data_IF_848775529568
#
_entry.id   IF_848775529568
#
_cell.length_a   1.000
_cell.length_b   1.000
_cell.length_c   1.000
_cell.angle_alpha   90.00
_cell.angle_beta   90.00
_cell.angle_gamma   90.00
#
_symmetry.space_group_name_H-M   'P 1'
#
loop_
_entity.id
_entity.type
_entity.pdbx_description
1 polymer ?
#
# COMPACT_ATOMS: atom_id res chain seq x y z
N UNK A 1 4.55 -6.77 -19.96
CA UNK A 1 5.12 -5.98 -18.42
C UNK A 1 4.57 -6.25 -17.38
N UNK A 2 5.40 -6.24 -16.18
CA UNK A 2 5.65 -5.90 -15.14
C UNK A 2 4.73 -4.82 -14.72
N UNK A 3 3.42 -5.03 -13.82
CA UNK A 3 2.45 -3.71 -13.33
C UNK A 3 3.43 -2.69 -13.03
N UNK A 4 5.06 -3.32 -11.63
CA UNK A 4 5.16 -1.85 -11.03
C UNK A 4 5.97 -1.00 -12.45
N UNK A 5 6.26 -1.88 -13.41
CA UNK A 5 7.04 -1.42 -14.55
C UNK A 5 6.66 -0.36 -14.89
N UNK A 6 5.76 -0.71 -15.24
CA UNK A 6 4.19 0.16 -16.13
C UNK A 6 4.28 1.29 -15.23
N UNK A 7 3.98 0.93 -13.95
CA UNK A 7 3.39 2.57 -13.20
C UNK A 7 4.87 3.12 -13.02
N UNK A 8 6.06 2.84 -12.90
CA UNK A 8 7.15 3.72 -13.24
C UNK A 8 7.20 4.25 -14.28
N UNK A 9 7.14 4.21 -15.67
CA UNK A 9 6.62 4.63 -17.00
C UNK A 9 6.22 5.89 -16.82
N UNK A 10 4.62 5.53 -16.52
CA UNK A 10 3.19 6.12 -16.91
C UNK A 10 3.77 7.25 -16.00
N UNK A 11 4.43 7.51 -14.52
CA UNK A 11 5.07 8.42 -13.98
C UNK A 11 5.97 9.32 -14.43
N UNK A 12 7.04 9.06 -14.89
CA UNK A 12 8.08 9.32 -15.57
C UNK A 12 7.95 9.83 -16.95
N UNK A 13 6.45 9.51 -17.52
CA UNK A 13 6.33 9.95 -19.22
C UNK A 13 4.96 10.55 -18.99
N UNK A 14 3.91 9.92 -18.44
CA UNK A 14 2.76 10.97 -18.16
C UNK A 14 2.80 11.96 -17.49
N UNK A 15 2.75 11.02 -15.72
CA UNK A 15 2.49 12.32 -14.92
C UNK A 15 3.42 13.39 -14.56
N UNK A 16 4.61 13.02 -14.50
CA UNK A 16 5.71 14.09 -14.32
C UNK A 16 5.81 14.78 -15.03
N UNK A 17 5.62 14.76 -16.32
CA UNK A 17 5.40 16.27 -17.53
C UNK A 17 4.42 16.82 -16.84
N UNK A 18 3.24 16.59 -17.05
CA UNK A 18 2.30 17.79 -16.64
C UNK A 18 2.48 18.33 -15.07
N UNK A 19 2.87 17.59 -13.81
CA UNK A 19 3.51 18.21 -12.77
C UNK A 19 4.26 19.30 -12.90
N UNK A 20 5.51 19.08 -13.98
CA UNK A 20 6.44 19.90 -14.05
C UNK A 20 6.44 21.20 -14.52
N UNK A 21 4.89 21.28 -15.41
CA UNK A 21 4.49 22.25 -16.08
C UNK A 21 3.73 23.28 -15.77
N UNK A 22 2.52 22.22 -14.85
CA UNK A 22 1.47 22.95 -14.29
C UNK A 22 1.91 23.44 -12.68
N UNK A 23 2.65 22.61 -11.88
CA UNK A 23 3.15 22.93 -10.55
C UNK A 23 4.40 22.81 -10.62
N UNK A 24 5.60 23.65 -11.37
CA UNK A 24 7.06 23.60 -11.11
C UNK A 24 7.64 23.86 -9.42
N UNK A 25 7.08 24.34 -8.86
CA UNK A 25 7.76 24.79 -7.75
C UNK A 25 6.80 23.41 -6.47
N UNK A 26 6.10 22.82 -7.05
CA UNK A 26 5.76 21.63 -5.66
C UNK A 26 6.63 20.53 -5.36
N UNK A 27 6.95 20.56 -4.20
CA UNK A 27 8.00 19.44 -3.82
C UNK A 27 6.40 18.48 -3.94
N UNK A 28 7.18 17.13 -4.11
CA UNK A 28 6.47 15.58 -4.25
C UNK A 28 6.83 14.69 -4.23
N UNK A 29 6.78 13.58 -3.47
CA UNK A 29 7.29 12.10 -3.61
C UNK A 29 6.01 11.30 -4.73
N UNK A 30 6.42 10.31 -5.99
CA UNK A 30 5.45 9.55 -6.56
C UNK A 30 5.78 8.02 -6.45
N UNK A 31 4.92 7.27 -6.01
CA UNK A 31 5.00 5.89 -5.60
C UNK A 31 4.11 4.70 -6.05
N UNK A 32 4.21 3.25 -5.79
CA UNK A 32 3.32 2.61 -6.46
C UNK A 32 3.02 1.90 -4.78
N UNK A 33 2.35 2.01 -4.09
CA UNK A 33 2.14 1.21 -2.86
C UNK A 33 0.66 1.08 -2.45
N UNK A 34 0.29 0.58 -1.18
CA UNK A 34 -1.33 -0.25 -1.34
C UNK A 34 -1.40 -1.10 -1.56
N UNK A 35 -3.03 -1.43 -1.33
CA UNK A 35 -3.38 -2.61 -2.17
C UNK A 35 -2.76 -2.95 -3.77
N UNK A 36 -2.90 -4.25 -4.13
CA UNK A 36 -2.42 -4.55 -5.36
C UNK A 36 -1.81 -5.48 -5.52
N UNK A 37 -1.51 -6.34 -6.37
CA UNK A 37 -0.75 -7.70 -6.50
C UNK A 37 0.48 -7.30 -7.45
N UNK A 38 0.52 -6.20 -7.94
CA UNK A 38 1.50 -5.67 -8.69
C UNK A 38 2.44 -4.87 -7.20
N UNK A 39 1.94 -4.59 -6.22
CA UNK A 39 2.84 -3.77 -5.27
C UNK A 39 3.81 -4.80 -4.84
N UNK A 40 3.55 -6.16 -4.52
CA UNK A 40 3.62 -7.45 -3.88
C UNK A 40 4.63 -8.13 -5.03
N UNK A 41 4.16 -8.08 -6.16
CA UNK A 41 4.90 -8.78 -7.05
C UNK A 41 4.56 -10.20 -7.41
N UNK A 42 3.20 -10.11 -7.12
CA UNK A 42 1.69 -11.27 -7.70
C UNK A 42 1.00 -11.01 -8.46
N UNK A 43 1.20 -9.89 -9.86
CA UNK A 43 0.56 -9.03 -10.52
C UNK A 43 1.13 -10.72 -11.84
N UNK A 44 0.77 -11.82 -11.85
CA UNK A 44 -0.13 -12.72 -13.17
C UNK A 44 -0.74 -12.22 -14.14
N UNK A 45 -1.01 -13.12 -15.09
CA UNK A 45 -2.04 -12.27 -16.49
C UNK A 45 -3.68 -12.83 -15.60
N UNK A 46 -3.83 -12.99 -14.23
CA UNK A 46 -4.99 -13.46 -14.00
C UNK A 46 -5.28 -12.16 -12.73
N UNK A 47 -4.09 -12.02 -12.64
CA UNK A 47 -4.66 -10.89 -11.44
C UNK A 47 -4.41 -9.26 -12.10
N UNK A 48 -4.74 -9.66 -13.04
CA UNK A 48 -4.73 -8.25 -14.23
C UNK A 48 -6.17 -7.32 -14.30
N UNK A 49 -7.42 -8.25 -13.87
CA UNK A 49 -8.40 -8.21 -14.46
C UNK A 49 -9.62 -6.99 -13.36
N UNK A 50 -8.78 -6.64 -12.55
CA UNK A 50 -8.80 -5.53 -11.73
C UNK A 50 -7.97 -4.49 -10.53
N UNK A 51 -8.42 -3.60 -10.76
CA UNK A 51 -7.79 -2.37 -9.75
C UNK A 51 -5.98 -2.05 -10.60
N UNK A 52 -5.96 -2.69 -12.00
CA UNK A 52 -4.24 -2.86 -12.33
C UNK A 52 -3.92 -2.38 -13.78
N UNK A 53 -2.81 -1.62 -13.84
CA UNK A 53 -2.96 -0.49 -15.00
C UNK A 53 -2.15 1.00 -14.69
N UNK A 54 -2.07 1.51 -15.88
CA UNK A 54 -1.51 2.76 -15.39
C UNK A 54 -1.73 3.28 -14.46
N UNK A 55 -1.00 3.32 -13.62
CA UNK A 55 -0.86 4.37 -11.73
C UNK A 55 -0.54 4.40 -10.98
N UNK A 56 -0.19 5.72 -10.38
CA UNK A 56 0.33 5.64 -8.81
C UNK A 56 -0.33 6.55 -7.69
N UNK A 57 0.90 6.40 -6.54
CA UNK A 57 0.70 7.87 -5.56
C UNK A 57 1.15 8.67 -5.66
N UNK A 58 1.01 10.02 -5.92
CA UNK A 58 1.41 11.29 -5.34
C UNK A 58 1.35 11.72 -3.84
N UNK A 59 2.63 11.65 -3.58
CA UNK A 59 2.33 12.41 -2.11
C UNK A 59 2.76 13.93 -1.58
N UNK A 60 2.20 14.94 -1.45
CA UNK A 60 2.20 16.39 -1.28
C UNK A 60 2.41 16.80 0.06
N UNK A 61 2.99 17.85 0.37
CA UNK A 61 3.22 18.21 1.60
C UNK A 61 1.56 18.68 2.62
N UNK A 62 1.50 18.25 3.48
CA UNK A 62 0.26 18.33 4.46
C UNK A 62 0.05 19.84 4.55
N UNK A 63 0.59 21.27 4.30
CA UNK A 63 0.26 22.61 4.13
C UNK A 63 0.24 22.43 2.42
N UNK A 64 0.33 21.97 1.32
CA UNK A 64 -0.50 22.22 0.01
C UNK A 64 -1.30 21.49 0.08
N UNK A 65 -1.55 20.73 1.02
CA UNK A 65 -2.87 19.34 0.08
C UNK A 65 -3.90 19.83 -0.17
N UNK A 66 -4.59 21.18 0.81
CA UNK A 66 -5.71 21.39 0.61
C UNK A 66 -5.77 22.80 -1.02
N UNK A 67 -4.64 23.05 -1.40
CA UNK A 67 -4.49 23.79 -2.43
C UNK A 67 -4.55 23.75 -3.56
N UNK A 68 -4.11 22.28 -3.99
CA UNK A 68 -3.03 21.71 -4.77
C UNK A 68 -3.68 20.24 -5.58
N UNK A 69 -4.18 19.12 -4.50
CA UNK A 69 -5.24 18.41 -4.77
C UNK A 69 -5.89 17.97 -5.92
N UNK A 70 -7.01 19.05 -5.93
CA UNK A 70 -8.08 19.07 -6.49
C UNK A 70 -7.44 19.75 -8.25
N UNK A 71 -7.00 20.67 -8.38
CA UNK A 71 -6.09 21.43 -9.15
C UNK A 71 -5.02 20.16 -9.81
N UNK A 72 -4.44 19.28 -9.09
CA UNK A 72 -3.57 18.33 -10.22
C UNK A 72 -4.47 17.33 -10.45
N UNK A 73 -5.71 16.74 -9.75
CA UNK A 73 -6.40 15.34 -10.20
C UNK A 73 -7.07 16.30 -11.47
N UNK A 74 -8.07 17.50 -11.68
CA UNK A 74 -8.52 18.17 -12.65
C UNK A 74 -7.22 17.78 -13.90
N UNK A 75 -6.13 18.80 -13.50
CA UNK A 75 -4.63 18.52 -14.58
C UNK A 75 -4.28 17.56 -15.41
N UNK A 76 -4.21 16.03 -14.43
CA UNK A 76 -4.11 14.88 -14.88
C UNK A 76 -5.32 14.34 -15.78
N UNK A 77 -6.48 14.58 -15.20
CA UNK A 77 -7.87 14.29 -15.79
C UNK A 77 -8.34 14.61 -17.53
N UNK A 78 -7.51 15.87 -17.66
CA UNK A 78 -7.79 16.44 -18.72
C UNK A 78 -6.26 16.46 -19.53
N UNK A 79 -5.13 16.14 -19.69
CA UNK A 79 -4.26 16.04 -20.11
C UNK A 79 -3.61 14.71 -20.00
N UNK A 80 -3.45 13.91 -19.61
CA UNK A 80 -3.54 12.42 -19.63
C UNK A 80 -3.90 11.56 -21.23
N UNK A 81 -2.73 11.09 -21.28
CA UNK A 81 -3.21 10.04 -23.10
C UNK A 81 -4.48 9.20 -22.34
N UNK A 82 -5.27 8.95 -23.20
CA UNK A 82 -6.27 8.02 -23.27
C UNK A 82 -5.81 6.41 -22.45
N UNK A 83 -4.28 6.25 -23.43
CA UNK A 83 -3.84 4.98 -23.33
C UNK A 83 -2.20 5.15 -23.02
N UNK A 84 -2.01 4.38 -22.67
CA UNK A 84 -0.24 4.19 -22.08
C UNK A 84 0.38 2.77 -21.43
N UNK A 85 1.21 2.55 -22.62
CA UNK A 85 2.08 1.02 -22.43
C UNK A 85 0.80 0.42 -23.04
N UNK A 86 -0.22 0.81 -24.03
CA UNK A 86 -0.82 -0.32 -24.60
C UNK A 86 -2.50 -0.46 -23.63
N UNK A 87 -2.41 0.26 -22.33
CA UNK A 87 -3.42 0.28 -21.73
C UNK A 87 -4.38 1.50 -21.90
N UNK A 88 -5.02 1.14 -21.41
CA UNK A 88 -6.43 2.33 -20.90
C UNK A 88 -5.72 3.18 -19.65
N UNK A 89 -5.71 4.34 -19.72
CA UNK A 89 -5.76 5.13 -18.45
C UNK A 89 -7.00 5.90 -18.31
N UNK A 90 -8.31 5.44 -17.82
CA UNK A 90 -9.33 5.54 -17.99
C UNK A 90 -9.95 4.63 -17.11
N UNK A 91 -10.11 4.81 -15.59
CA UNK A 91 -11.29 3.33 -14.88
C UNK A 91 -12.51 3.43 -14.52
N UNK A 92 -13.47 2.54 -15.14
CA UNK A 92 -14.55 2.91 -14.41
C UNK A 92 -15.11 3.44 -13.36
N UNK A 93 -15.97 4.20 -12.94
CA UNK A 93 -16.29 4.51 -10.92
C UNK A 93 -16.25 3.45 -10.20
N UNK A 94 -15.97 3.54 -9.24
CA UNK A 94 -15.44 2.90 -7.92
C UNK A 94 -17.21 2.02 -7.43
N UNK A 95 -17.17 0.18 -7.97
CA UNK A 95 -18.21 -0.19 -7.76
C UNK A 95 -18.60 -0.43 -6.21
N UNK A 96 -20.09 0.40 -6.12
CA UNK A 96 -20.31 0.56 -4.56
C UNK A 96 -20.39 -1.28 -4.00
N UNK A 97 -21.28 -1.85 -5.14
CA UNK A 97 -21.64 -3.43 -4.74
C UNK A 97 -20.27 -3.96 -4.68
N UNK A 98 -19.23 -3.92 -5.39
CA UNK A 98 -18.21 -5.13 -5.30
C UNK A 98 -17.04 -3.89 -4.33
N UNK A 99 -17.07 -3.67 -3.55
CA UNK A 99 -15.82 -2.79 -2.62
C UNK A 99 -14.86 -1.81 -3.00
N UNK A 100 -15.56 -0.73 -4.06
CA UNK A 100 -15.17 0.17 -5.06
C UNK A 100 -13.98 -0.70 -6.27
N UNK A 101 -14.05 -1.51 -6.90
CA UNK A 101 -13.81 -2.76 -7.56
C UNK A 101 -13.78 -1.38 -8.66
N UNK A 102 -12.83 -1.47 -9.27
CA UNK A 102 -12.46 -0.47 -10.39
C UNK A 102 -11.73 -1.23 -11.59
N UNK A 103 -12.18 -1.09 -12.97
CA UNK A 103 -12.12 -1.79 -14.07
C UNK A 103 -11.14 -0.76 -15.03
N UNK A 104 -10.25 -1.17 -16.09
CA UNK A 104 -10.12 -0.60 -17.03
C UNK A 104 -11.38 -0.43 -18.38
N UNK A 105 -11.70 0.62 -18.82
CA UNK A 105 -12.48 1.27 -19.82
C UNK A 105 -12.17 2.28 -20.75
N UNK A 106 -12.28 1.59 -22.08
CA UNK A 106 -11.92 2.38 -23.13
C UNK A 106 -12.48 3.57 -23.08
N UNK A 107 -11.95 5.08 -23.75
CA UNK A 107 -12.95 5.83 -24.14
C UNK A 107 -11.93 6.93 -25.25
N UNK A 108 -12.32 7.65 -25.85
CA UNK A 108 -11.73 8.52 -26.98
C UNK A 108 -12.23 9.79 -26.60
N UNK A 109 -13.00 10.34 -25.61
CA UNK A 109 -13.36 11.49 -25.36
C UNK A 109 -13.38 11.93 -23.95
N UNK A 110 -13.21 13.08 -23.22
CA UNK A 110 -14.26 13.51 -21.86
C UNK A 110 -12.64 13.27 -21.06
N UNK A 111 -12.81 14.22 -19.64
CA UNK A 111 -11.68 13.68 -18.56
C UNK A 111 -11.83 12.19 -18.15
N UNK A 112 -10.31 11.82 -17.56
CA UNK A 112 -10.13 10.38 -17.44
C UNK A 112 -10.40 10.64 -16.41
N UNK A 113 -10.84 9.27 -15.94
CA UNK A 113 -10.97 9.11 -14.51
C UNK A 113 -9.78 8.01 -14.24
N UNK A 114 -8.55 8.75 -13.63
CA UNK A 114 -7.23 7.86 -13.78
C UNK A 114 -6.93 7.35 -12.18
N UNK A 115 -6.61 6.36 -11.84
CA UNK A 115 -5.78 6.44 -10.51
C UNK A 115 -4.83 6.73 -10.19
N UNK A 116 -4.55 7.93 -10.62
CA UNK A 116 -3.44 9.16 -9.95
C UNK A 116 -3.74 9.54 -8.69
N UNK A 117 -3.36 8.54 -7.66
CA UNK A 117 -4.23 9.11 -5.48
C UNK A 117 -3.20 10.02 -5.25
N UNK A 118 -4.02 10.74 -4.76
CA UNK A 118 -3.50 12.11 -3.83
C UNK A 118 -3.32 12.39 -2.50
N UNK A 119 -1.94 11.95 -1.84
CA UNK A 119 -2.23 11.79 -0.53
C UNK A 119 -1.54 12.79 0.18
N UNK A 120 -1.13 13.26 1.57
CA UNK A 120 -0.05 13.50 2.16
C UNK A 120 0.40 12.43 3.13
N UNK A 121 1.47 12.48 3.48
CA UNK A 121 2.18 10.94 4.48
C UNK A 121 1.56 10.47 4.88
N UNK A 122 0.95 11.52 6.17
CA UNK A 122 0.11 11.50 7.06
C UNK A 122 -1.71 11.10 6.92
N UNK A 123 -2.04 11.58 5.98
CA UNK A 123 -3.17 10.95 5.13
C UNK A 123 -2.95 9.44 4.90
N UNK A 124 -2.16 9.19 4.25
CA UNK A 124 -1.52 7.80 3.89
C UNK A 124 -1.56 7.01 4.64
N UNK A 125 -0.78 6.70 5.67
CA UNK A 125 -0.37 6.13 7.44
C UNK A 125 -2.12 6.07 8.26
N UNK A 126 -2.61 7.31 8.09
CA UNK A 126 -4.00 6.95 8.66
C UNK A 126 -4.89 5.95 8.02
N UNK A 127 -5.28 6.54 6.83
CA UNK A 127 -5.45 5.44 6.00
C UNK A 127 -5.42 4.19 6.06
N UNK A 128 -4.36 3.99 6.15
CA UNK A 128 -3.34 2.44 5.61
C UNK A 128 -3.39 1.26 6.67
N UNK A 129 -3.27 1.99 8.17
CA UNK A 129 -2.86 1.81 9.61
C UNK A 129 -3.79 2.02 10.62
N UNK A 130 -4.75 3.24 10.19
CA UNK A 130 -5.64 3.45 11.53
C UNK A 130 -4.38 4.13 12.42
N UNK A 131 -3.93 4.94 12.02
CA UNK A 131 -2.75 5.82 12.78
C UNK A 131 -2.69 7.06 12.76
N UNK A 132 -2.75 7.70 13.83
CA UNK A 132 -2.20 9.20 13.59
C UNK A 132 -0.69 9.30 13.89
N UNK A 133 0.50 9.58 12.37
CA UNK A 133 1.69 10.44 12.70
C UNK A 133 1.61 11.19 13.37
N UNK A 134 2.16 11.55 14.53
CA UNK A 134 2.89 12.89 14.94
C UNK A 134 3.26 14.10 13.98
N UNK A 135 2.62 15.08 13.73
CA UNK A 135 3.00 16.23 13.41
C UNK A 135 4.55 16.25 12.80
N UNK A 136 5.77 16.15 14.30
CA UNK A 136 7.27 16.22 14.18
C UNK A 136 7.66 15.37 13.46
N UNK A 137 6.98 14.10 12.87
CA UNK A 137 7.37 13.46 12.62
C UNK A 137 7.32 13.10 11.12
N UNK A 138 7.19 13.75 10.15
CA UNK A 138 6.61 14.15 9.02
C UNK A 138 8.28 14.65 8.75
N UNK A 139 9.14 15.65 9.12
CA UNK A 139 10.19 16.61 8.74
C UNK A 139 11.30 16.09 9.67
N UNK A 140 11.33 14.85 10.48
CA UNK A 140 12.47 14.37 10.87
C UNK A 140 13.73 13.95 10.35
N UNK A 141 14.43 14.20 9.88
CA UNK A 141 15.71 13.88 9.33
C UNK A 141 16.45 12.89 10.28
N UNK A 142 15.95 12.85 11.67
CA UNK A 142 16.76 12.19 12.88
C UNK A 142 15.62 11.31 13.45
N UNK A 143 15.59 10.31 14.15
CA UNK A 143 15.03 9.72 15.21
C UNK A 143 13.51 10.90 15.98
N UNK A 144 12.50 10.47 16.30
CA UNK A 144 11.79 11.33 16.40
C UNK A 144 11.63 10.88 18.22
N UNK A 145 11.80 12.20 18.86
CA UNK A 145 11.88 12.31 20.20
C UNK A 145 10.69 10.75 20.85
N UNK A 146 11.48 10.41 21.90
CA UNK A 146 11.01 8.92 22.14
C UNK A 146 9.47 8.82 22.37
N UNK A 147 8.90 10.87 22.90
CA UNK A 147 7.43 11.06 23.56
C UNK A 147 6.51 10.64 21.97
N UNK A 148 6.89 10.65 20.49
CA UNK A 148 6.69 10.51 19.41
C UNK A 148 7.06 9.36 18.90
N UNK A 149 7.53 8.61 19.26
CA UNK A 149 8.00 7.19 18.57
C UNK A 149 6.70 6.75 18.57
N UNK A 150 6.07 5.64 17.66
CA UNK A 150 5.46 4.44 17.68
C UNK A 150 5.40 3.11 18.74
N UNK A 151 4.43 3.53 19.49
CA UNK A 151 4.41 2.44 20.45
C UNK A 151 4.38 0.78 20.82
N UNK A 152 4.82 0.01 21.38
CA UNK A 152 4.66 -1.18 21.37
C UNK A 152 3.53 -1.67 21.15
N UNK A 153 2.16 -0.91 21.80
CA UNK A 153 0.86 -1.32 21.84
C UNK A 153 0.54 -0.75 20.63
N UNK A 154 0.90 0.76 19.81
CA UNK A 154 0.70 0.90 18.23
C UNK A 154 0.61 -0.23 17.44
N UNK A 155 2.00 -0.81 17.46
CA UNK A 155 2.48 -1.85 16.59
C UNK A 155 2.05 -2.95 16.47
N UNK A 156 1.28 -3.61 17.65
CA UNK A 156 0.31 -4.83 17.72
C UNK A 156 -1.20 -4.78 17.01
N UNK A 157 -1.56 -3.20 17.11
CA UNK A 157 -2.73 -3.55 16.26
C UNK A 157 -2.64 -2.90 14.49
N UNK A 158 -1.56 -2.73 13.87
CA UNK A 158 -0.91 -3.39 12.38
C UNK A 158 -0.88 -4.16 11.91
N UNK A 159 -1.83 -4.40 11.06
CA UNK A 159 -1.79 -6.18 10.33
C UNK A 159 -0.54 -6.03 9.64
N UNK A 160 -0.13 -7.24 9.63
CA UNK A 160 1.00 -7.39 8.53
C UNK A 160 1.33 -7.07 7.35
N UNK A 161 0.02 -7.55 6.86
CA UNK A 161 -0.52 -7.58 5.37
C UNK A 161 -0.48 -5.69 4.55
N UNK A 162 -0.61 -5.07 5.87
CA UNK A 162 -0.99 -3.19 5.16
C UNK A 162 0.61 -3.03 5.59
N UNK A 163 1.19 -3.22 6.82
CA UNK A 163 2.78 -3.02 6.43
C UNK A 163 3.83 -3.65 5.13
N UNK A 164 2.96 -4.55 5.20
CA UNK A 164 3.95 -5.06 3.71
C UNK A 164 3.39 -4.38 2.37
N UNK A 165 2.43 -3.50 2.47
CA UNK A 165 1.37 -2.60 1.33
C UNK A 165 2.35 -1.43 0.86
N UNK A 166 3.09 -0.67 2.31
CA UNK A 166 3.88 0.20 2.71
C UNK A 166 5.30 -0.04 2.38
N UNK A 167 6.14 -1.16 2.00
CA UNK A 167 7.23 -1.62 2.26
C UNK A 167 7.61 -2.16 1.05
N UNK A 168 6.88 -2.51 0.20
CA UNK A 168 7.12 -3.59 -0.52
C UNK A 168 7.35 -2.86 -2.26
N UNK A 169 5.99 -2.06 -2.23
CA UNK A 169 6.18 -1.31 -3.50
C UNK A 169 7.14 -0.41 -3.74
N UNK A 170 7.14 0.48 -5.16
CA UNK A 170 8.67 1.23 -5.55
C UNK A 170 7.85 2.74 -5.47
N UNK A 171 9.37 3.24 -5.03
CA UNK A 171 9.14 4.93 -5.30
C UNK A 171 10.02 5.20 -5.99
N UNK A 172 9.85 6.32 -7.28
CA UNK A 172 10.07 7.09 -8.49
C UNK A 172 10.70 7.86 -8.28
N UNK A 173 10.40 8.92 -7.38
CA UNK A 173 10.54 10.05 -6.82
C UNK A 173 9.75 10.85 -5.67
N UNK A 174 11.28 11.24 -5.00
CA UNK A 174 11.01 11.72 -3.53
C UNK A 174 11.98 12.87 -3.15
N UNK A 175 10.80 14.27 -2.98
CA UNK A 175 10.90 15.10 -2.52
C UNK A 175 10.28 15.86 -1.02
N UNK A 176 9.99 14.75 -0.26
CA UNK A 176 9.17 14.78 1.09
C UNK A 176 9.15 14.10 2.11
N UNK A 177 9.70 12.80 2.04
CA UNK A 177 10.35 11.90 3.08
C UNK A 177 9.92 10.89 2.97
N UNK A 178 9.34 10.24 1.76
CA UNK A 178 8.38 8.89 1.59
C UNK A 178 8.98 7.69 1.94
N UNK A 179 10.24 7.61 1.60
CA UNK A 179 11.49 6.55 2.05
C UNK A 179 12.15 6.71 2.93
N UNK A 180 12.15 7.83 3.68
CA UNK A 180 12.52 7.74 5.25
C UNK A 180 11.63 7.33 6.03
N UNK A 181 9.81 7.69 5.99
CA UNK A 181 8.83 6.92 6.59
C UNK A 181 8.86 5.37 6.09
N UNK A 182 8.76 5.28 4.81
CA UNK A 182 8.81 3.89 4.46
C UNK A 182 9.39 2.76 5.59
N UNK A 183 10.67 2.99 5.95
CA UNK A 183 11.89 2.72 6.52
C UNK A 183 11.51 2.32 8.25
N UNK A 184 10.35 3.37 8.60
CA UNK A 184 10.02 3.12 10.17
C UNK A 184 9.08 1.76 10.20
N UNK A 185 8.29 1.27 9.05
CA UNK A 185 7.82 0.09 9.55
C UNK A 185 8.24 -1.24 8.33
N UNK A 186 9.56 -0.64 7.99
CA UNK A 186 9.96 -1.83 7.26
C UNK A 186 10.06 -3.35 8.22
N UNK A 187 10.68 -3.39 9.81
CA UNK A 187 10.42 -4.23 10.51
C UNK A 187 10.07 -3.84 11.84
N UNK A 188 9.78 -5.20 12.85
CA UNK A 188 9.21 -4.65 14.15
C UNK A 188 10.52 -4.36 15.13
N UNK A 189 9.83 -3.26 15.77
CA UNK A 189 10.40 -2.80 17.08
C UNK A 189 10.82 -4.27 18.00
N UNK A 190 12.28 -4.35 18.53
CA UNK A 190 13.01 -5.56 18.89
C UNK A 190 11.76 -6.67 19.96
N UNK A 191 11.39 -5.48 20.85
CA UNK A 191 10.38 -6.08 21.62
C UNK A 191 9.09 -6.52 21.24
N UNK A 192 9.00 -5.77 19.87
CA UNK A 192 7.14 -6.56 19.46
C UNK A 192 7.35 -7.81 18.56
N UNK A 193 8.83 -7.69 17.90
CA UNK A 193 8.97 -9.08 17.39
C UNK A 193 9.30 -10.53 18.37
N UNK A 194 9.79 -9.57 19.32
CA UNK A 194 10.02 -10.77 20.12
C UNK A 194 8.58 -11.81 21.23
N UNK A 195 8.07 -10.47 21.36
CA UNK A 195 6.89 -10.53 21.98
C UNK A 195 6.23 -11.85 20.98
N UNK A 196 5.49 -11.30 19.71
CA UNK A 196 5.22 -11.95 18.38
C UNK A 196 4.90 -13.43 18.04
N UNK A 197 7.20 -13.18 18.02
CA UNK A 197 7.73 -15.08 18.23
C UNK A 197 6.71 -15.58 19.38
N UNK A 198 6.91 -15.36 20.63
CA UNK A 198 6.73 -15.57 22.11
C UNK A 198 5.26 -15.70 21.78
N UNK A 199 4.31 -15.36 21.46
CA UNK A 199 2.75 -15.81 21.24
C UNK A 199 2.29 -16.59 20.14
N UNK A 200 3.49 -16.63 19.25
CA UNK A 200 3.59 -17.75 18.06
C UNK A 200 3.67 -18.79 18.51
N UNK A 201 4.68 -18.87 19.18
CA UNK A 201 5.08 -19.79 20.03
C UNK A 201 4.24 -20.58 21.27
N UNK A 202 3.88 -19.96 21.91
CA UNK A 202 2.29 -20.07 22.86
C UNK A 202 1.21 -20.58 22.07
N UNK A 203 0.76 -20.11 20.52
CA UNK A 203 -0.20 -20.61 20.22
C UNK A 203 -0.09 -22.26 19.65
N UNK A 204 1.07 -22.12 19.13
CA UNK A 204 1.93 -23.72 18.73
C UNK A 204 1.59 -24.62 19.84
N UNK A 205 2.25 -24.41 20.98
CA UNK A 205 2.13 -25.28 21.87
C UNK A 205 0.90 -25.44 22.78
N UNK A 206 -0.07 -24.96 22.71
CA UNK A 206 -1.43 -25.21 23.04
C UNK A 206 -2.34 -26.06 22.38
N UNK A 207 -1.50 -26.24 21.06
CA UNK A 207 -2.56 -27.26 19.99
C UNK A 207 -1.61 -28.27 19.64
N UNK A 208 -0.69 -28.32 19.50
CA UNK A 208 0.05 -29.30 18.77
C UNK A 208 0.25 -30.74 19.59
N UNK A 209 0.02 -30.91 20.27
CA UNK A 209 -0.29 -31.93 21.32
C UNK A 209 -1.50 -32.71 20.85
N UNK A 210 -2.32 -31.90 20.17
CA UNK A 210 -4.30 -32.11 20.07
C UNK A 210 -4.15 -32.52 18.70
N UNK A 211 -3.37 -32.27 17.50
CA UNK A 211 -3.23 -33.05 16.35
C UNK A 211 -3.47 -34.47 15.99
N UNK A 212 -2.38 -35.36 17.12
CA UNK A 212 -2.19 -36.59 17.41
C UNK A 212 -3.17 -37.08 17.92
N UNK A 213 -3.65 -36.45 19.15
CA UNK A 213 -5.00 -37.12 20.03
C UNK A 213 -6.44 -37.42 19.26
N UNK A 214 -6.36 -36.46 18.15
CA UNK A 214 -7.89 -36.55 17.16
C UNK A 214 -7.08 -37.70 16.73
N UNK A 215 -6.49 -37.67 15.61
CA UNK A 215 -6.11 -38.86 14.95
C UNK A 215 -6.29 -40.41 15.68
N UNK A 216 -5.48 -40.62 17.34
CA UNK A 216 -6.08 -41.66 17.81
C UNK A 216 -7.35 -42.07 18.08
N UNK A 217 -8.33 -41.25 18.38
CA UNK A 217 -9.31 -41.20 18.56
C UNK A 217 -10.31 -41.63 16.89
N UNK A 218 -9.64 -42.05 15.77
CA UNK A 218 -10.30 -41.99 14.83
C UNK A 218 -10.87 -40.53 14.46
N UNK A 219 -10.48 -39.70 14.76
CA UNK A 219 -10.89 -38.18 14.37
C UNK A 219 -9.87 -37.40 13.05
N UNK A 220 -9.73 -38.08 12.51
CA UNK A 220 -9.45 -37.66 11.00
C UNK A 220 -9.29 -36.17 10.91
N UNK A 221 -10.82 -35.51 10.52
CA UNK A 221 -11.04 -34.29 10.36
C UNK A 221 -10.66 -33.23 10.88
N UNK A 222 -10.73 -33.56 12.41
CA UNK A 222 -10.01 -32.96 13.08
C UNK A 222 -8.43 -32.45 13.64
N UNK A 223 -8.06 -33.86 13.51
CA UNK A 223 -6.65 -33.77 12.87
C UNK A 223 -5.69 -32.90 11.68
N UNK A 224 -6.72 -33.16 10.70
CA UNK A 224 -6.23 -32.14 9.92
C UNK A 224 -6.43 -31.07 9.70
N UNK A 225 -7.10 -30.29 10.55
CA UNK A 225 -7.80 -29.13 10.56
C UNK A 225 -6.74 -28.70 11.58
N UNK A 226 -6.77 -29.47 12.70
CA UNK A 226 -5.71 -28.91 13.35
C UNK A 226 -4.42 -28.48 12.77
N UNK A 227 -3.81 -29.55 12.24
CA UNK A 227 -2.71 -29.64 11.30
C UNK A 227 -2.53 -28.31 10.73
N UNK A 228 -3.44 -27.96 9.96
CA UNK A 228 -3.65 -27.23 9.05
C UNK A 228 -3.79 -25.14 9.83
N UNK A 229 -4.09 -25.47 10.97
CA UNK A 229 -4.02 -24.29 12.08
C UNK A 229 -2.51 -24.31 12.32
N UNK A 230 -1.76 -25.58 12.71
CA UNK A 230 -0.04 -25.63 12.99
C UNK A 230 0.55 -24.94 11.60
N UNK A 231 0.50 -25.28 10.89
CA UNK A 231 1.22 -24.79 9.53
C UNK A 231 0.75 -23.28 9.29
N UNK A 232 -0.63 -23.41 9.51
CA UNK A 232 -0.50 -21.30 9.50
C UNK A 232 -0.11 -21.02 10.30
N UNK A 233 0.78 -21.03 11.59
CA UNK A 233 1.28 -20.37 12.42
C UNK A 233 2.75 -20.24 12.76
N UNK A 234 2.74 -21.43 11.75
CA UNK A 234 4.99 -21.43 11.49
C UNK A 234 5.04 -20.72 10.58
N UNK A 235 3.82 -20.07 9.47
CA UNK A 235 4.05 -19.34 7.83
C UNK A 235 3.94 -17.97 8.35
#
# INVERSE_FOLDING_TARGET
MQGIELCRQFYWEAVRPILTRRFPQMAHAAALLGPGSEVLGFDDAMSTDHHWGPRCLLFVQEADYAQVAEPIHNALAHELPFRFGGYSTHFSAPDADDSGVQLLETIELGPINHRVDIWTLRGFIRQTLNFELPIEAETATVAPPAEHAIGAADWLTFPQQRLRTIVDGAVYHDAVGLTQLRQRFAWYPPDVWRYMLAAGWARIGQEEHLMGRAGLVGDEVGSALIGARLVRDVM
#
